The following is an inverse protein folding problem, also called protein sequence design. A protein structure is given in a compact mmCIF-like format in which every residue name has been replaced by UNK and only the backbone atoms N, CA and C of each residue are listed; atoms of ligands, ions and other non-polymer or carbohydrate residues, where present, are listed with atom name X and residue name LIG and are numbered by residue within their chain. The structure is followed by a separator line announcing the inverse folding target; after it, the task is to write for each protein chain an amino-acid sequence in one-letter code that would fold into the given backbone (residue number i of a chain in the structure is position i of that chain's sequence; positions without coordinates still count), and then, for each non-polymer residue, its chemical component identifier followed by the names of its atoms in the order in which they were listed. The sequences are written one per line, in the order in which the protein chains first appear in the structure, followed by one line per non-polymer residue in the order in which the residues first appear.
data_IF_235801800690
#
_entry.id   IF_235801800690
#
_cell.length_a   1.000
_cell.length_b   1.000
_cell.length_c   1.000
_cell.angle_alpha   90.00
_cell.angle_beta   90.00
_cell.angle_gamma   90.00
#
_symmetry.space_group_name_H-M   'P 1'
#
loop_
_entity.id
_entity.type
_entity.pdbx_description
1 polymer ?
#
# COMPACT_ATOMS: atom_id res chain seq x y z
N UNK A 1 -1.67 -32.49 -16.07
CA UNK A 1 -1.06 -31.72 -15.00
C UNK A 1 0.08 -30.55 -15.31
N UNK A 2 -0.93 -29.56 -15.66
CA UNK A 2 -0.08 -28.38 -16.11
C UNK A 2 0.45 -27.76 -15.11
N UNK A 3 1.94 -28.24 -14.91
CA UNK A 3 2.86 -27.02 -14.24
C UNK A 3 2.96 -25.62 -14.47
N UNK A 4 1.77 -24.54 -14.04
CA UNK A 4 2.17 -23.36 -14.46
C UNK A 4 3.05 -22.87 -13.40
N UNK A 5 4.48 -23.15 -14.03
CA UNK A 5 5.45 -22.28 -13.79
C UNK A 5 5.38 -20.79 -13.84
N UNK A 6 4.85 -20.02 -13.09
CA UNK A 6 4.37 -18.91 -12.47
C UNK A 6 6.09 -18.45 -11.71
N UNK A 7 7.68 -17.98 -12.45
CA UNK A 7 8.26 -17.76 -12.32
C UNK A 7 8.18 -16.18 -11.97
N UNK A 8 7.46 -15.69 -10.52
CA UNK A 8 7.30 -14.54 -9.97
C UNK A 8 8.90 -13.62 -10.04
N UNK A 9 8.81 -12.95 -10.69
CA UNK A 9 10.02 -11.74 -10.91
C UNK A 9 10.40 -11.34 -9.38
N UNK A 10 10.24 -11.68 -8.33
CA UNK A 10 10.78 -11.34 -6.89
C UNK A 10 9.23 -10.80 -6.20
N UNK A 11 8.55 -10.09 -6.99
CA UNK A 11 7.69 -9.36 -7.12
C UNK A 11 6.46 -10.10 -5.37
N UNK A 12 6.05 -11.25 -6.25
CA UNK A 12 5.12 -11.76 -5.14
C UNK A 12 6.18 -11.68 -3.83
N UNK A 13 7.25 -12.12 -3.80
CA UNK A 13 8.03 -12.42 -2.41
C UNK A 13 7.93 -11.05 -2.07
N UNK A 14 8.13 -9.94 -2.60
CA UNK A 14 8.14 -8.68 -1.53
C UNK A 14 6.69 -8.67 -1.39
N UNK A 15 5.56 -8.62 -1.87
CA UNK A 15 4.61 -8.86 -1.76
C UNK A 15 3.95 -9.27 -0.08
N UNK A 16 4.24 -10.44 -0.60
CA UNK A 16 4.34 -11.44 0.95
C UNK A 16 5.22 -11.30 1.80
N UNK A 17 5.95 -10.48 1.74
CA UNK A 17 6.99 -10.25 3.11
C UNK A 17 6.13 -8.43 3.35
N UNK A 18 5.48 -8.18 2.38
CA UNK A 18 4.75 -6.23 3.15
C UNK A 18 3.69 -7.15 4.20
N UNK A 19 2.88 -7.81 3.41
CA UNK A 19 1.74 -8.59 3.66
C UNK A 19 2.08 -8.72 5.68
N UNK A 20 3.06 -10.13 5.53
CA UNK A 20 3.43 -10.42 6.79
C UNK A 20 3.91 -9.69 7.81
N UNK A 21 4.33 -8.44 7.37
CA UNK A 21 5.18 -7.28 8.11
C UNK A 21 3.99 -6.66 8.81
N UNK A 22 2.90 -6.71 8.53
CA UNK A 22 1.67 -5.89 8.31
C UNK A 22 0.76 -6.45 9.59
N UNK A 23 0.95 -8.01 9.10
CA UNK A 23 0.34 -8.97 9.80
C UNK A 23 1.48 -8.82 11.51
N UNK A 24 2.38 -8.77 11.18
CA UNK A 24 3.67 -8.89 12.42
C UNK A 24 3.04 -7.64 13.31
N UNK A 25 3.31 -6.11 12.76
CA UNK A 25 2.76 -5.49 13.26
C UNK A 25 1.55 -4.43 13.55
N UNK A 26 0.82 -5.71 13.53
CA UNK A 26 -0.89 -5.18 13.62
C UNK A 26 -1.07 -3.60 13.38
N UNK A 27 -1.11 -3.98 11.30
CA UNK A 27 -1.07 -2.84 10.88
C UNK A 27 -2.43 -2.78 9.72
N UNK A 28 -3.09 -4.06 9.76
CA UNK A 28 -4.29 -4.10 8.71
C UNK A 28 -5.16 -3.14 9.46
N UNK A 29 -6.52 -2.18 8.51
CA UNK A 29 -7.84 -1.99 9.13
C UNK A 29 -8.13 -3.20 10.13
N UNK A 30 -9.56 -2.71 10.71
CA UNK A 30 -10.67 -3.66 11.59
C UNK A 30 -11.93 -2.30 11.44
N UNK A 31 -13.00 -3.12 11.98
CA UNK A 31 -14.29 -2.70 12.21
C UNK A 31 -13.76 -1.66 13.42
N UNK A 32 -12.71 -1.68 13.89
CA UNK A 32 -12.77 -1.09 15.22
C UNK A 32 -11.32 0.31 14.99
N UNK A 33 -10.51 0.05 14.06
CA UNK A 33 -9.26 0.59 13.78
C UNK A 33 -9.10 0.65 12.45
N UNK A 34 -9.54 1.81 11.84
CA UNK A 34 -9.22 2.29 10.03
C UNK A 34 -7.84 3.01 10.42
N UNK A 35 -6.47 2.55 9.85
CA UNK A 35 -5.51 2.74 10.12
C UNK A 35 -5.23 4.05 8.62
N UNK A 36 -5.54 5.31 8.77
CA UNK A 36 -5.55 6.16 7.61
C UNK A 36 -4.75 7.42 7.33
N UNK A 37 -4.61 8.08 6.80
CA UNK A 37 -3.91 9.14 6.80
C UNK A 37 -2.85 9.59 7.92
N UNK A 38 -2.62 10.55 8.80
CA UNK A 38 -1.78 10.28 9.65
C UNK A 38 -1.06 9.25 10.44
N UNK A 39 -1.99 8.20 10.24
CA UNK A 39 -1.65 6.42 10.94
C UNK A 39 -0.50 6.11 9.58
N UNK A 40 -0.68 6.10 8.81
CA UNK A 40 0.20 5.56 8.19
C UNK A 40 1.39 5.57 8.28
N UNK A 41 2.06 4.46 7.81
CA UNK A 41 3.55 3.84 7.82
C UNK A 41 4.04 3.91 6.61
N UNK A 42 5.53 4.07 5.94
CA UNK A 42 6.13 3.44 4.83
C UNK A 42 5.85 1.71 5.23
N UNK A 43 5.55 1.22 3.61
CA UNK A 43 5.63 -0.24 3.69
C UNK A 43 4.26 -0.44 4.01
N UNK A 44 3.33 0.34 3.92
CA UNK A 44 2.11 -0.11 4.54
C UNK A 44 1.33 -0.77 3.10
N UNK A 45 0.54 -1.32 3.11
CA UNK A 45 -0.01 -1.79 1.69
C UNK A 45 -1.69 -1.07 2.39
N UNK A 46 -2.20 -0.07 1.06
CA UNK A 46 -3.22 0.83 1.12
C UNK A 46 -3.58 -0.07 -0.06
N UNK A 47 -5.18 0.72 0.27
CA UNK A 47 -5.99 0.95 -0.70
C UNK A 47 -7.12 2.14 -0.55
N UNK A 48 -7.60 2.71 -1.98
CA UNK A 48 -7.88 4.09 -2.08
C UNK A 48 -9.93 3.48 -2.48
N UNK A 49 -10.86 4.57 -2.06
CA UNK A 49 -12.21 4.48 -2.49
C UNK A 49 -12.48 4.47 -3.73
N UNK A 50 -11.54 4.21 -4.72
CA UNK A 50 -11.66 3.04 -6.24
C UNK A 50 -11.17 1.87 -5.78
N UNK A 51 -10.85 1.02 -4.67
CA UNK A 51 -10.70 -0.17 -5.00
C UNK A 51 -9.02 -0.14 -5.08
N UNK A 52 -8.25 0.17 -5.75
CA UNK A 52 -7.16 0.18 -6.32
C UNK A 52 -6.02 0.45 -5.06
N UNK A 53 -4.98 -0.89 -5.20
CA UNK A 53 -3.76 -1.21 -4.57
C UNK A 53 -3.17 -0.71 -4.85
N UNK A 54 -1.90 0.06 -3.88
CA UNK A 54 -0.33 0.59 -3.65
C UNK A 54 0.04 0.20 -2.21
N UNK A 55 1.16 0.93 -1.87
CA UNK A 55 1.68 0.99 -0.82
C UNK A 55 2.51 2.07 -0.58
N UNK A 56 2.27 3.02 0.78
CA UNK A 56 3.32 3.80 1.18
C UNK A 56 4.77 3.93 0.55
N UNK A 57 5.60 4.75 -0.61
CA UNK A 57 6.92 4.63 -0.38
C UNK A 57 7.76 5.63 0.36
N UNK A 58 7.11 7.06 0.52
CA UNK A 58 7.94 8.18 1.42
C UNK A 58 7.38 8.75 2.09
N UNK A 59 7.29 8.92 3.65
CA UNK A 59 6.63 9.98 4.56
C UNK A 59 7.91 11.12 4.28
N UNK A 60 7.63 12.07 3.39
CA UNK A 60 8.79 13.26 3.25
C UNK A 60 8.53 14.04 4.88
N UNK A 61 9.72 13.48 5.95
CA UNK A 61 9.62 14.39 6.61
C UNK A 61 10.29 15.91 6.73
N UNK A 62 10.20 16.24 5.36
CA UNK A 62 11.12 17.69 5.07
C UNK A 62 9.69 18.51 4.67
N UNK A 63 8.57 18.86 5.50
CA UNK A 63 7.82 19.62 5.11
C UNK A 63 6.08 19.32 5.45
N UNK A 64 5.81 20.12 6.85
CA UNK A 64 4.73 20.49 7.01
C UNK A 64 4.30 21.13 5.88
N UNK A 65 2.85 21.41 5.76
CA UNK A 65 2.53 22.13 5.11
C UNK A 65 2.41 23.51 6.27
N UNK A 66 2.22 24.99 5.24
CA UNK A 66 2.18 25.89 6.41
C UNK A 66 0.79 25.85 7.71
N UNK A 67 0.64 24.71 7.91
CA UNK A 67 -0.04 24.32 9.18
C UNK A 67 -0.02 23.39 9.82
N UNK A 68 1.19 23.00 9.34
CA UNK A 68 1.87 22.14 10.23
C UNK A 68 1.37 20.28 9.63
N UNK A 69 1.29 19.90 8.27
CA UNK A 69 0.50 18.85 8.09
C UNK A 69 1.17 17.94 7.24
N UNK A 70 1.83 16.27 7.91
CA UNK A 70 2.30 15.40 6.99
C UNK A 70 2.28 15.66 5.79
N UNK A 71 3.46 15.35 4.72
CA UNK A 71 2.83 14.78 3.46
C UNK A 71 3.48 12.97 3.01
N UNK A 72 2.88 12.16 2.78
CA UNK A 72 2.65 11.13 2.19
C UNK A 72 2.88 10.92 0.77
N UNK A 73 3.53 10.02 0.42
CA UNK A 73 3.62 8.92 -1.42
C UNK A 73 3.28 8.31 -1.85
N UNK A 74 2.06 8.18 -1.97
CA UNK A 74 1.56 6.14 -2.20
C UNK A 74 1.54 5.74 -3.70
N UNK A 75 2.47 4.94 -3.41
CA UNK A 75 2.57 4.49 -5.14
C UNK A 75 1.23 3.68 -4.98
N UNK A 76 0.79 3.87 -6.45
CA UNK A 76 -0.43 2.89 -6.81
C UNK A 76 0.10 2.22 -7.60
N UNK A 77 0.09 0.85 -7.66
CA UNK A 77 0.18 -0.04 -8.39
C UNK A 77 -0.22 0.59 -10.31
N UNK A 78 -1.14 0.99 -10.37
CA UNK A 78 -1.42 1.52 -11.63
C UNK A 78 -0.94 2.60 -11.79
N UNK A 79 0.42 3.14 -11.38
CA UNK A 79 0.89 3.91 -11.75
C UNK A 79 0.24 5.66 -11.48
N UNK A 80 -0.47 5.74 -10.65
CA UNK A 80 -0.94 6.98 -9.78
C UNK A 80 0.09 7.16 -8.45
N UNK A 81 1.05 8.32 -8.33
CA UNK A 81 1.73 9.09 -7.32
C UNK A 81 0.58 9.57 -6.41
N UNK A 82 -0.12 8.94 -5.75
CA UNK A 82 -1.21 10.35 -4.89
C UNK A 82 -0.20 10.69 -3.63
N UNK A 83 -0.51 11.93 -3.51
CA UNK A 83 0.11 12.89 -2.43
C UNK A 83 -1.14 13.14 -1.39
N UNK A 84 -0.55 12.37 -0.30
CA UNK A 84 -1.54 12.13 0.28
C UNK A 84 -1.19 13.46 1.68
N UNK A 85 -2.25 14.31 2.16
CA UNK A 85 -2.53 15.34 2.93
C UNK A 85 -3.07 15.22 4.09
N UNK A 86 -2.84 15.42 5.87
CA UNK A 86 -3.63 15.19 6.44
C UNK A 86 -4.65 15.87 7.04
N UNK A 87 -5.25 16.63 5.59
CA UNK A 87 -6.65 17.80 5.43
C UNK A 87 -7.63 16.72 5.16
N UNK A 88 -8.35 15.91 5.90
CA UNK A 88 -9.55 15.46 5.45
C UNK A 88 -10.01 14.75 4.04
N UNK A 89 -8.45 14.03 3.86
CA UNK A 89 -8.62 12.96 2.70
C UNK A 89 -8.60 11.37 2.96
N UNK A 90 -9.34 11.19 3.25
CA UNK A 90 -10.50 9.47 3.73
C UNK A 90 -9.80 8.89 2.72
N UNK A 91 -9.16 9.12 1.55
CA UNK A 91 -9.22 8.42 0.24
C UNK A 91 -8.59 7.37 -0.04
N UNK A 92 -7.80 6.92 1.28
CA UNK A 92 -6.86 6.03 1.25
C UNK A 92 -6.38 5.45 3.10
N UNK A 93 -6.56 3.96 3.07
CA UNK A 93 -6.76 3.41 4.27
C UNK A 93 -5.38 2.52 4.32
N UNK A 94 -4.71 1.76 5.16
CA UNK A 94 -4.23 0.44 4.77
C UNK A 94 -5.82 -0.82 4.54
N UNK A 95 -5.09 -1.84 4.35
CA UNK A 95 -6.18 -2.90 3.58
C UNK A 95 -6.86 -3.66 5.03
N UNK A 96 -7.74 -4.11 5.33
CA UNK A 96 -8.26 -5.65 5.84
C UNK A 96 -8.01 -6.27 5.71
N UNK A 97 -6.98 -7.31 6.62
CA UNK A 97 -6.85 -8.66 6.00
C UNK A 97 -7.68 -9.64 5.24
N UNK A 98 -8.85 -9.43 5.33
CA UNK A 98 -9.83 -10.14 4.33
C UNK A 98 -9.53 -9.66 2.67
N UNK A 99 -8.88 -8.57 2.65
CA UNK A 99 -8.43 -7.86 1.30
C UNK A 99 -7.56 -8.21 0.52
N UNK A 100 -6.08 -8.92 1.64
CA UNK A 100 -5.05 -8.97 1.39
C UNK A 100 -4.75 -9.94 0.37
N UNK A 101 -5.54 -10.95 0.06
CA UNK A 101 -5.57 -12.08 -1.57
C UNK A 101 -5.80 -11.16 -2.43
N UNK A 102 -6.96 -10.03 -2.55
CA UNK A 102 -7.27 -9.15 -3.58
C UNK A 102 -6.11 -7.76 -3.98
N UNK A 103 -5.21 -7.00 -2.61
CA UNK A 103 -4.28 -7.24 -2.91
C UNK A 103 -2.93 -7.52 -3.45
N UNK A 104 -2.68 -8.59 -3.20
CA UNK A 104 -1.48 -9.61 -3.59
C UNK A 104 -1.67 -9.59 -5.13
N UNK A 105 -3.15 -9.89 -5.86
CA UNK A 105 -3.46 -10.37 -6.90
C UNK A 105 -3.14 -9.42 -7.87
N UNK A 106 -3.84 -8.19 -7.51
CA UNK A 106 -3.61 -6.78 -7.90
C UNK A 106 -2.51 -6.11 -8.08
N UNK A 107 -1.61 -6.20 -6.72
CA UNK A 107 -0.44 -5.65 -6.84
C UNK A 107 0.77 -6.78 -7.57
N UNK A 108 0.46 -8.00 -7.84
CA UNK A 108 1.49 -8.89 -8.61
C UNK A 108 1.10 -8.59 -10.02
N UNK A 109 0.16 -8.54 -10.57
CA UNK A 109 -0.56 -8.01 -11.96
C UNK A 109 -0.32 -6.80 -12.70
N UNK A 110 0.39 -5.71 -11.58
CA UNK A 110 0.09 -4.51 -12.09
C UNK A 110 2.08 -4.13 -11.39
N UNK A 111 2.60 -4.42 -10.84
CA UNK A 111 4.30 -4.16 -10.26
C UNK A 111 4.41 -5.35 -10.45
N UNK A 112 4.34 -6.57 -11.62
CA UNK A 112 5.01 -7.68 -11.66
C UNK A 112 5.90 -7.29 -12.80
N UNK A 113 5.42 -6.45 -14.00
CA UNK A 113 5.98 -6.02 -14.74
C UNK A 113 7.31 -5.05 -15.18
N UNK A 114 6.99 -4.16 -13.92
CA UNK A 114 7.56 -3.36 -13.43
C UNK A 114 9.30 -3.86 -13.57
N UNK A 115 10.13 -3.14 -13.85
CA UNK A 115 11.89 -3.62 -13.71
C UNK A 115 12.11 -2.45 -12.52
N UNK A 116 12.69 -3.07 -11.46
CA UNK A 116 13.12 -2.04 -10.67
C UNK A 116 14.56 -2.28 -10.76
N UNK A 117 15.03 -0.53 -11.16
CA UNK A 117 16.11 -0.40 -11.34
C UNK A 117 17.60 -0.85 -10.58
#
# INVERSE_FOLDING_TARGET
MTQDKRHGNGANLIIDALLTRMSELDRFSDDECVIAERALLPLDVVVNDEGEFGFVIEAAEYGYDDNGNKRWSVDFAGGVLMLVYDGKNEAVRTIYETEGAKARAYLAKHLGDKKWF
#
